data_IF_264532394367
#
_entry.id   IF_264532394367
#
_cell.length_a   1.000
_cell.length_b   1.000
_cell.length_c   1.000
_cell.angle_alpha   90.00
_cell.angle_beta   90.00
_cell.angle_gamma   90.00
#
_symmetry.space_group_name_H-M   'P 1'
#
loop_
_entity.id
_entity.type
_entity.pdbx_description
1 polymer ?
#
# COMPACT_ATOMS: atom_id res chain seq x y z
N UNK A 1 -8.02 -22.29 -9.90
CA UNK A 1 -7.50 -21.26 -8.95
C UNK A 1 -8.49 -20.17 -9.38
N UNK A 2 -8.80 -19.13 -9.06
CA UNK A 2 -9.82 -18.47 -9.16
C UNK A 2 -9.70 -17.02 -9.35
N UNK A 3 -10.40 -15.85 -10.57
CA UNK A 3 -10.68 -14.85 -10.23
C UNK A 3 -11.72 -14.17 -9.16
N UNK A 4 -11.35 -12.89 -8.92
CA UNK A 4 -11.93 -12.89 -7.81
C UNK A 4 -13.07 -11.25 -8.31
N UNK A 5 -14.24 -11.33 -8.52
CA UNK A 5 -14.83 -9.91 -9.13
C UNK A 5 -16.12 -9.61 -8.08
N UNK A 6 -16.16 -7.90 -7.67
CA UNK A 6 -16.64 -7.32 -6.89
C UNK A 6 -16.93 -5.67 -8.29
N UNK A 7 -18.49 -5.93 -7.91
CA UNK A 7 -19.40 -5.48 -9.08
C UNK A 7 -20.03 -4.47 -8.19
N UNK A 8 -20.17 -3.43 -8.13
CA UNK A 8 -20.63 -2.02 -7.36
C UNK A 8 -20.99 -2.36 -5.64
N UNK A 9 -20.34 -3.62 -4.92
CA UNK A 9 -20.03 -3.48 -3.68
C UNK A 9 -20.30 -2.20 -2.94
N UNK A 10 -20.89 -2.59 -1.95
CA UNK A 10 -21.50 -1.82 -1.02
C UNK A 10 -22.03 -2.15 0.53
N UNK A 11 -21.11 -1.91 1.47
CA UNK A 11 -21.36 -2.04 2.56
C UNK A 11 -21.96 -0.98 3.68
N UNK A 12 -23.34 -0.78 4.27
CA UNK A 12 -23.57 0.27 4.96
C UNK A 12 -24.10 -0.54 6.58
N UNK A 13 -23.95 0.07 7.19
CA UNK A 13 -24.07 -0.47 9.08
C UNK A 13 -25.48 0.46 9.59
N UNK A 14 -25.99 -0.36 10.86
CA UNK A 14 -27.25 0.19 10.82
C UNK A 14 -27.14 1.61 11.50
N UNK A 15 -26.41 2.66 11.49
CA UNK A 15 -26.05 3.39 11.62
C UNK A 15 -26.43 4.52 10.17
N UNK A 16 -26.58 4.19 9.40
CA UNK A 16 -26.18 4.65 7.73
C UNK A 16 -24.36 5.14 7.42
N UNK A 17 -23.88 4.17 8.56
CA UNK A 17 -22.07 4.59 8.06
C UNK A 17 -22.14 3.59 6.95
N UNK A 18 -21.58 4.42 5.71
CA UNK A 18 -20.99 3.49 4.36
C UNK A 18 -19.82 2.91 4.77
N UNK A 19 -19.30 1.96 4.99
CA UNK A 19 -17.61 1.16 5.31
C UNK A 19 -17.03 1.25 3.87
N UNK A 20 -18.13 0.50 3.00
CA UNK A 20 -17.79 0.33 1.44
C UNK A 20 -19.03 0.97 0.39
N UNK A 21 -18.05 1.93 -0.55
CA UNK A 21 -19.03 2.12 -1.58
C UNK A 21 -19.01 2.40 -2.77
N UNK A 22 -19.71 1.44 -3.42
CA UNK A 22 -19.64 1.36 -4.93
C UNK A 22 -18.27 0.68 -5.38
N UNK A 23 -17.92 -0.72 -4.71
CA UNK A 23 -16.33 -0.95 -4.71
C UNK A 23 -16.51 -1.65 -6.10
N UNK A 24 -15.78 -1.69 -7.18
CA UNK A 24 -15.55 -2.06 -8.35
C UNK A 24 -14.42 -2.89 -8.55
N UNK A 25 -14.26 -3.79 -8.28
CA UNK A 25 -12.65 -4.32 -8.35
C UNK A 25 -12.59 -5.95 -9.07
N UNK A 26 -11.78 -5.72 -9.79
CA UNK A 26 -11.21 -7.39 -10.49
C UNK A 26 -10.14 -7.74 -9.90
N UNK A 27 -10.18 -9.07 -9.77
CA UNK A 27 -8.53 -9.83 -9.07
C UNK A 27 -8.46 -11.09 -10.15
N UNK A 28 -7.28 -11.20 -11.13
CA UNK A 28 -6.85 -12.13 -12.02
C UNK A 28 -6.85 -13.35 -11.67
N UNK A 29 -7.08 -14.77 -12.48
CA UNK A 29 -6.60 -15.80 -11.68
C UNK A 29 -4.49 -15.98 -11.89
N UNK A 30 -4.75 -16.41 -10.14
CA UNK A 30 -3.36 -15.93 -9.87
C UNK A 30 -2.67 -14.94 -9.35
N UNK A 31 -3.35 -13.63 -9.37
CA UNK A 31 -2.84 -12.59 -9.27
C UNK A 31 -2.35 -12.14 -7.89
N UNK A 32 -1.75 -11.58 -7.22
CA UNK A 32 -1.41 -11.22 -5.59
C UNK A 32 -1.75 -9.58 -6.34
N UNK A 33 -3.21 -9.56 -5.37
CA UNK A 33 -3.95 -8.08 -4.83
C UNK A 33 -3.18 -7.85 -3.38
N UNK A 34 -2.85 -6.30 -3.52
CA UNK A 34 -2.94 -6.31 -2.28
C UNK A 34 -3.96 -4.52 -2.18
N UNK A 35 -4.81 -4.45 -0.96
CA UNK A 35 -5.61 -3.17 -0.61
C UNK A 35 -4.81 -2.68 0.35
N UNK A 36 -4.53 -1.60 0.39
CA UNK A 36 -3.99 0.15 1.29
C UNK A 36 -4.45 0.56 1.45
N UNK A 37 -4.64 1.37 2.49
CA UNK A 37 -5.17 2.75 2.79
C UNK A 37 -5.12 3.18 4.07
N UNK A 38 -5.50 4.28 4.44
CA UNK A 38 -5.73 4.64 5.84
C UNK A 38 -6.43 3.68 7.07
N UNK A 39 -6.50 3.85 8.05
CA UNK A 39 -6.73 2.91 8.76
C UNK A 39 -8.55 3.42 8.87
N UNK A 40 -9.47 2.56 9.19
CA UNK A 40 -10.67 2.56 9.12
C UNK A 40 -11.37 3.19 7.64
N UNK A 41 -10.55 2.78 6.51
CA UNK A 41 -10.82 3.00 5.02
C UNK A 41 -11.68 1.71 4.51
N UNK A 42 -11.71 0.82 5.29
CA UNK A 42 -12.71 -0.28 4.84
C UNK A 42 -11.88 -1.76 4.38
N UNK A 43 -10.61 -1.41 4.45
CA UNK A 43 -9.67 -2.82 3.78
C UNK A 43 -10.17 -4.17 4.41
N UNK A 44 -10.03 -4.13 5.40
CA UNK A 44 -10.46 -5.78 6.49
C UNK A 44 -12.05 -5.84 6.03
N UNK A 45 -13.37 -4.65 5.94
CA UNK A 45 -14.55 -4.91 5.38
C UNK A 45 -14.86 -5.37 4.42
N UNK A 46 -14.32 -4.94 3.63
CA UNK A 46 -14.13 -5.24 1.83
C UNK A 46 -13.64 -6.77 1.55
N UNK A 47 -12.69 -7.32 2.85
CA UNK A 47 -12.04 -8.53 2.72
C UNK A 47 -12.45 -9.71 3.08
N UNK A 48 -13.67 -9.09 4.55
CA UNK A 48 -14.51 -10.24 5.39
C UNK A 48 -15.67 -10.38 4.35
N UNK A 49 -15.92 -9.39 3.57
CA UNK A 49 -17.35 -9.33 2.60
C UNK A 49 -16.68 -10.52 1.93
N UNK A 50 -15.84 -10.42 1.35
CA UNK A 50 -14.86 -11.77 0.07
C UNK A 50 -15.50 -12.80 0.90
N UNK A 51 -14.94 -12.85 2.24
CA UNK A 51 -14.80 -14.10 2.80
C UNK A 51 -16.15 -14.74 3.74
N UNK A 52 -17.34 -14.09 3.16
CA UNK A 52 -18.60 -14.22 3.95
C UNK A 52 -18.59 -13.85 5.44
N UNK A 53 -17.79 -13.53 6.12
CA UNK A 53 -17.30 -12.81 7.32
C UNK A 53 -18.69 -11.35 7.89
N UNK A 54 -18.90 -10.78 6.94
CA UNK A 54 -19.78 -10.09 6.68
C UNK A 54 -20.65 -9.55 5.70
N UNK A 55 -21.33 -9.68 5.59
CA UNK A 55 -22.74 -9.25 4.78
C UNK A 55 -23.02 -8.62 4.00
N UNK A 56 -22.70 -8.90 2.42
CA UNK A 56 -22.99 -7.25 1.33
C UNK A 56 -24.27 -6.79 1.46
N UNK A 57 -24.13 -5.49 1.24
CA UNK A 57 -25.49 -4.46 1.48
C UNK A 57 -26.21 -4.49 -0.05
N UNK A 58 -25.23 -4.74 -0.97
CA UNK A 58 -25.66 -4.20 -2.47
C UNK A 58 -24.71 -4.40 -3.40
N UNK A 59 -24.76 -5.19 -4.39
CA UNK A 59 -24.05 -5.77 -5.30
C UNK A 59 -23.59 -6.80 -5.51
N UNK A 60 -22.65 -7.00 -6.55
CA UNK A 60 -22.59 -8.57 -6.98
C UNK A 60 -20.78 -8.98 -6.39
N UNK A 61 -20.66 -10.25 -6.06
CA UNK A 61 -19.58 -10.75 -5.64
C UNK A 61 -19.33 -12.16 -5.88
N UNK A 62 -18.26 -12.24 -7.41
CA UNK A 62 -17.83 -13.26 -7.67
C UNK A 62 -16.67 -14.49 -7.47
N UNK A 63 -16.98 -15.38 -7.50
CA UNK A 63 -15.17 -16.34 -7.22
C UNK A 63 -15.42 -17.84 -7.84
N UNK A 64 -14.53 -17.61 -9.43
CA UNK A 64 -14.08 -18.40 -10.18
C UNK A 64 -15.73 -18.29 -11.12
N UNK A 65 -16.52 -17.48 -11.55
CA UNK A 65 -17.50 -17.19 -11.80
C UNK A 65 -18.75 -17.76 -11.12
N UNK A 66 -18.37 -17.95 -9.98
CA UNK A 66 -19.49 -18.61 -9.17
C UNK A 66 -20.64 -17.37 -8.04
N UNK A 67 -21.57 -16.87 -8.32
CA UNK A 67 -21.76 -15.57 -7.50
C UNK A 67 -22.13 -16.51 -5.60
N UNK A 68 -21.36 -15.41 -5.06
CA UNK A 68 -21.19 -15.99 -3.78
C UNK A 68 -22.00 -15.21 -2.81
N UNK A 69 -22.42 -14.26 -3.06
CA UNK A 69 -23.26 -12.93 -2.20
C UNK A 69 -23.95 -13.88 -0.99
N UNK A 70 -24.76 -14.45 -1.54
CA UNK A 70 -25.36 -15.73 -0.34
C UNK A 70 -24.69 -16.65 0.15
N UNK A 71 -23.68 -17.00 -0.67
CA UNK A 71 -23.16 -18.24 -0.01
C UNK A 71 -22.41 -18.38 1.76
N UNK A 72 -22.74 -19.19 2.27
CA UNK A 72 -21.80 -19.04 3.74
C UNK A 72 -20.59 -19.31 3.66
N UNK A 73 -19.77 -18.88 4.61
CA UNK A 73 -18.07 -18.58 4.35
C UNK A 73 -17.27 -20.34 4.07
N UNK A 74 -18.13 -21.39 4.58
CA UNK A 74 -17.64 -22.55 4.21
C UNK A 74 -17.25 -23.28 3.11
N UNK A 75 -18.42 -22.43 1.81
CA UNK A 75 -18.92 -23.22 1.21
C UNK A 75 -17.77 -21.96 -0.36
N UNK A 76 -17.73 -20.74 -0.16
CA UNK A 76 -16.91 -20.31 -0.91
C UNK A 76 -15.75 -20.71 -1.03
N UNK A 77 -15.21 -21.65 -1.19
CA UNK A 77 -14.12 -22.41 -1.26
C UNK A 77 -12.82 -21.29 -1.14
N UNK A 78 -12.24 -20.95 -0.09
CA UNK A 78 -11.50 -19.66 0.21
C UNK A 78 -10.98 -20.14 1.64
N UNK A 79 -9.70 -19.96 1.54
CA UNK A 79 -8.46 -20.04 3.05
C UNK A 79 -8.46 -18.49 3.57
N UNK A 80 -8.48 -18.25 4.97
CA UNK A 80 -8.25 -16.72 5.75
C UNK A 80 -6.73 -16.83 6.55
N UNK A 81 -6.09 -16.02 6.25
CA UNK A 81 -5.03 -15.69 7.21
C UNK A 81 -5.10 -14.64 8.04
N UNK A 82 -5.60 -14.59 8.93
CA UNK A 82 -5.96 -13.47 10.33
C UNK A 82 -4.91 -12.98 10.92
N UNK A 83 -4.92 -11.75 11.19
CA UNK A 83 -3.72 -11.07 11.69
C UNK A 83 -3.45 -11.53 13.21
N UNK A 84 -3.95 -12.34 13.67
CA UNK A 84 -4.20 -12.72 15.12
C UNK A 84 -3.76 -14.20 14.93
N UNK A 85 -2.94 -14.35 13.22
CA UNK A 85 -2.68 -16.25 13.06
C UNK A 85 -3.93 -17.10 13.36
N UNK A 86 -4.79 -16.68 14.77
CA UNK A 86 -6.02 -17.52 15.06
C UNK A 86 -5.23 -18.96 15.41
N UNK A 87 -4.13 -20.04 15.44
CA UNK A 87 -3.71 -20.83 15.77
C UNK A 87 -4.91 -21.51 17.54
N UNK A 88 -5.12 -22.76 16.90
CA UNK A 88 -5.20 -23.58 18.16
C UNK A 88 -4.68 -23.94 19.13
N UNK A 89 -4.14 -23.15 20.44
CA UNK A 89 -3.64 -22.82 21.06
C UNK A 89 -2.87 -24.07 22.47
N UNK A 90 -4.19 -25.01 22.22
CA UNK A 90 -3.68 -26.79 22.69
C UNK A 90 -3.43 -28.03 21.79
N UNK A 91 -3.72 -27.32 20.33
CA UNK A 91 -3.10 -28.38 19.36
C UNK A 91 -1.82 -27.93 18.77
N UNK A 92 -0.84 -29.20 18.62
CA UNK A 92 0.05 -29.23 17.88
C UNK A 92 0.27 -28.37 16.94
N UNK A 93 1.38 -28.14 15.94
CA UNK A 93 1.33 -27.83 14.75
C UNK A 93 0.91 -28.38 13.81
N UNK A 94 1.26 -29.75 13.84
CA UNK A 94 0.46 -30.86 12.75
C UNK A 94 -0.76 -30.99 12.79
N UNK A 95 -1.55 -30.68 14.03
CA UNK A 95 -3.23 -31.05 14.42
C UNK A 95 -3.30 -29.93 14.15
N UNK A 96 -3.14 -28.58 13.88
CA UNK A 96 -3.56 -27.49 13.21
C UNK A 96 -3.76 -27.42 11.84
N UNK A 97 -2.17 -27.24 11.45
CA UNK A 97 -2.36 -27.37 10.03
C UNK A 97 -3.38 -28.72 9.17
N UNK A 98 -3.67 -30.36 9.60
CA UNK A 98 -4.91 -30.66 8.98
C UNK A 98 -6.22 -30.92 9.86
N UNK A 99 -5.94 -29.95 10.77
CA UNK A 99 -7.29 -29.71 11.36
C UNK A 99 -8.69 -29.57 10.11
N UNK A 100 -8.85 -28.70 9.28
CA UNK A 100 -9.98 -29.22 8.12
C UNK A 100 -10.20 -29.84 7.71
N UNK A 101 -8.42 -30.85 7.48
CA UNK A 101 -8.74 -32.25 6.72
C UNK A 101 -9.17 -33.13 7.73
N UNK A 102 -9.37 -33.18 9.01
CA UNK A 102 -9.84 -33.68 10.00
C UNK A 102 -11.74 -33.69 10.06
N UNK A 103 -11.78 -32.63 10.18
CA UNK A 103 -13.17 -31.93 9.44
C UNK A 103 -14.27 -32.79 8.57
N UNK A 104 -13.10 -32.76 7.34
CA UNK A 104 -13.21 -33.33 6.24
C UNK A 104 -13.77 -35.22 6.20
N UNK A 105 -13.08 -35.55 7.34
CA UNK A 105 -13.25 -37.08 7.31
C UNK A 105 -11.52 -37.89 6.81
N UNK A 106 -11.05 -37.07 6.49
CA UNK A 106 -9.63 -37.52 5.91
C UNK A 106 -8.76 -38.55 6.55
N UNK A 107 -8.33 -39.54 6.47
CA UNK A 107 -7.81 -40.64 7.09
C UNK A 107 -6.68 -40.33 7.37
N UNK A 108 -5.92 -40.70 8.33
CA UNK A 108 -4.73 -40.18 9.06
C UNK A 108 -3.51 -40.70 8.59
N UNK A 109 -3.21 -41.32 7.65
CA UNK A 109 -2.54 -41.37 6.35
C UNK A 109 -2.48 -40.25 5.58
N UNK A 110 -3.62 -39.88 4.91
CA UNK A 110 -3.65 -38.95 3.97
C UNK A 110 -3.33 -37.54 4.88
N UNK A 111 -3.85 -37.47 5.98
CA UNK A 111 -3.45 -35.55 6.96
C UNK A 111 -2.09 -35.69 6.75
N UNK A 112 -1.55 -36.95 7.26
CA UNK A 112 0.29 -37.03 7.58
C UNK A 112 0.77 -36.75 6.02
N UNK A 113 0.24 -37.55 5.25
CA UNK A 113 1.10 -36.99 3.97
C UNK A 113 1.29 -35.99 3.41
N UNK A 114 -0.07 -35.06 3.28
CA UNK A 114 -0.32 -33.38 2.94
C UNK A 114 0.62 -32.70 3.66
N UNK A 115 0.18 -33.07 4.99
CA UNK A 115 0.59 -32.07 6.34
C UNK A 115 2.40 -31.94 6.38
N UNK A 116 3.11 -33.15 5.75
CA UNK A 116 4.27 -33.31 5.38
C UNK A 116 5.02 -32.86 4.04
N UNK A 117 4.11 -32.82 3.07
CA UNK A 117 4.43 -31.91 1.99
C UNK A 117 4.48 -30.27 2.51
N UNK A 118 3.24 -29.76 2.86
CA UNK A 118 3.20 -28.47 3.29
C UNK A 118 4.69 -28.11 4.32
N UNK A 119 4.49 -28.95 5.77
CA UNK A 119 5.56 -28.45 6.31
C UNK A 119 7.02 -28.44 5.67
N UNK A 120 7.31 -29.43 4.87
CA UNK A 120 8.38 -28.70 4.17
C UNK A 120 8.46 -27.95 3.32
N UNK A 121 7.57 -27.55 2.58
CA UNK A 121 7.37 -26.00 1.90
C UNK A 121 7.47 -25.00 2.76
N UNK A 122 6.95 -25.09 3.64
CA UNK A 122 7.05 -24.08 5.00
C UNK A 122 8.29 -23.95 6.16
N UNK A 123 9.30 -25.13 5.76
CA UNK A 123 10.13 -25.23 7.07
C UNK A 123 9.41 -25.40 8.40
N UNK A 124 8.68 -26.48 8.34
CA UNK A 124 8.34 -26.08 9.68
C UNK A 124 8.52 -27.87 10.16
N UNK A 125 9.02 -28.66 9.53
CA UNK A 125 9.45 -29.91 9.85
C UNK A 125 9.90 -30.82 11.03
N UNK A 126 10.88 -29.63 11.36
CA UNK A 126 11.43 -30.02 12.86
C UNK A 126 9.85 -29.81 13.68
N UNK A 127 8.92 -29.08 13.82
CA UNK A 127 8.51 -28.18 14.88
C UNK A 127 6.90 -28.84 14.28
N UNK A 128 6.61 -30.09 13.86
CA UNK A 128 4.96 -30.65 13.74
C UNK A 128 4.38 -30.90 15.43
N UNK A 129 5.30 -31.36 15.90
CA UNK A 129 5.11 -31.91 17.53
C UNK A 129 5.01 -30.64 18.19
N UNK A 130 5.76 -29.86 18.39
CA UNK A 130 5.15 -28.41 19.10
C UNK A 130 3.99 -27.45 19.04
N UNK A 131 3.65 -27.05 20.34
CA UNK A 131 2.62 -26.08 20.21
C UNK A 131 2.81 -24.77 19.93
N UNK A 132 1.68 -23.84 19.51
CA UNK A 132 1.89 -22.40 18.68
C UNK A 132 2.77 -21.58 19.98
N UNK A 133 2.49 -22.01 21.44
CA UNK A 133 3.49 -20.82 22.41
C UNK A 133 4.74 -21.24 22.55
N UNK A 134 5.13 -22.03 22.36
CA UNK A 134 6.48 -22.21 21.73
C UNK A 134 7.51 -21.95 20.27
N UNK A 135 6.71 -21.32 19.93
CA UNK A 135 6.84 -20.67 18.32
C UNK A 135 6.97 -19.72 18.70
N UNK A 136 8.01 -18.98 17.37
CA UNK A 136 8.65 -17.51 17.16
C UNK A 136 6.67 -16.97 16.60
N UNK A 137 7.25 -15.68 16.14
CA UNK A 137 6.06 -14.95 15.60
C UNK A 137 5.54 -15.51 13.72
N UNK A 138 7.17 -15.60 13.06
CA UNK A 138 6.89 -15.71 12.05
C UNK A 138 6.82 -17.70 12.00
N UNK A 139 7.61 -18.06 12.77
CA UNK A 139 7.19 -19.73 13.16
C UNK A 139 5.45 -19.96 13.24
N UNK A 140 4.53 -19.20 13.82
CA UNK A 140 3.27 -19.33 14.25
C UNK A 140 2.27 -18.79 12.44
N UNK A 141 2.78 -17.75 12.40
CA UNK A 141 2.76 -17.38 10.73
C UNK A 141 2.98 -18.31 9.45
N UNK A 142 3.92 -19.24 9.77
CA UNK A 142 4.21 -19.86 8.61
C UNK A 142 2.78 -20.90 9.06
N UNK A 143 2.73 -21.58 10.37
CA UNK A 143 1.41 -22.56 10.57
C UNK A 143 0.29 -21.60 10.36
N UNK A 144 0.01 -20.35 10.32
CA UNK A 144 -1.20 -20.01 9.92
C UNK A 144 -1.47 -20.49 8.28
N UNK A 145 -0.57 -20.39 7.74
CA UNK A 145 -0.37 -20.42 6.22
C UNK A 145 -0.71 -21.36 5.88
N UNK A 146 0.28 -22.47 6.93
CA UNK A 146 -0.02 -24.23 6.20
C UNK A 146 -1.63 -24.66 6.85
N UNK A 147 -2.49 -24.29 7.72
CA UNK A 147 -3.40 -24.68 7.89
C UNK A 147 -4.21 -23.73 6.60
N UNK A 148 -4.36 -22.83 5.73
CA UNK A 148 -4.93 -22.46 4.64
C UNK A 148 -4.13 -23.08 3.29
N UNK A 149 -2.90 -23.63 3.45
CA UNK A 149 -2.98 -24.26 2.29
C UNK A 149 -3.20 -25.61 2.10
N UNK A 150 -3.71 -26.32 3.02
CA UNK A 150 -3.75 -27.48 3.21
C UNK A 150 -5.06 -27.92 2.49
N UNK A 151 -5.96 -27.09 2.21
CA UNK A 151 -7.06 -26.85 1.93
C UNK A 151 -7.31 -26.73 0.53
N UNK A 152 -6.07 -25.72 -0.21
CA UNK A 152 -6.26 -25.77 -2.03
C UNK A 152 -6.97 -25.16 -2.22
N UNK A 153 -7.46 -23.75 -1.75
CA UNK A 153 -8.25 -23.25 -1.88
C UNK A 153 -8.08 -22.53 -3.59
N UNK A 154 -9.38 -22.06 -3.75
CA UNK A 154 -9.21 -21.21 -5.10
C UNK A 154 -9.06 -19.62 -4.83
N UNK A 155 -9.30 -19.17 -3.53
CA UNK A 155 -7.88 -17.99 -3.54
C UNK A 155 -7.83 -17.78 -1.99
N UNK A 156 -6.74 -16.86 -1.50
CA UNK A 156 -6.16 -16.77 -0.36
C UNK A 156 -6.70 -15.47 0.50
N UNK A 157 -7.16 -14.78 1.61
CA UNK A 157 -7.73 -14.16 2.04
C UNK A 157 -6.56 -13.91 2.95
N UNK A 158 -5.53 -12.62 2.96
CA UNK A 158 -4.67 -12.26 3.92
C UNK A 158 -5.06 -11.06 4.71
N UNK A 159 -5.71 -11.16 5.91
CA UNK A 159 -5.84 -9.57 7.11
C UNK A 159 -4.55 -9.14 7.45
N UNK A 160 -3.77 -8.14 7.70
CA UNK A 160 -2.68 -8.24 7.99
C UNK A 160 -1.55 -9.07 8.51
N UNK A 161 -0.86 -9.88 7.65
CA UNK A 161 -0.39 -11.01 8.59
C UNK A 161 1.05 -10.82 9.29
N UNK A 162 1.29 -9.67 9.10
CA UNK A 162 2.52 -9.28 9.12
C UNK A 162 2.96 -8.59 10.65
N UNK A 163 1.84 -7.85 10.88
CA UNK A 163 1.29 -6.35 11.52
C UNK A 163 2.15 -6.53 12.76
N UNK A 164 2.04 -7.95 13.50
CA UNK A 164 2.97 -8.51 14.90
C UNK A 164 4.36 -8.81 14.72
N UNK A 165 5.01 -8.35 13.81
CA UNK A 165 6.30 -8.75 14.28
C UNK A 165 7.07 -7.92 14.12
N UNK A 166 8.25 -8.04 14.15
CA UNK A 166 9.29 -7.05 14.45
C UNK A 166 10.21 -6.94 12.90
N UNK A 167 10.77 -6.07 12.97
CA UNK A 167 11.08 -4.83 11.29
C UNK A 167 12.00 -5.91 10.55
N UNK A 168 12.88 -6.92 11.28
CA UNK A 168 13.76 -7.38 10.56
C UNK A 168 12.82 -8.29 9.86
N UNK A 169 12.31 -9.45 10.79
CA UNK A 169 11.35 -10.26 10.71
C UNK A 169 10.57 -10.22 9.51
N UNK A 170 9.94 -8.96 9.84
CA UNK A 170 8.69 -8.31 8.65
C UNK A 170 9.25 -8.64 7.20
N UNK A 171 11.06 -8.24 6.96
CA UNK A 171 11.60 -8.30 6.00
C UNK A 171 12.12 -9.48 5.05
N UNK A 172 11.89 -10.62 6.29
CA UNK A 172 12.11 -11.73 5.78
C UNK A 172 10.73 -12.38 5.24
N UNK A 173 9.89 -12.26 5.99
CA UNK A 173 8.87 -12.92 5.80
C UNK A 173 7.48 -12.04 4.37
N UNK A 174 7.74 -11.27 3.88
CA UNK A 174 7.76 -10.53 2.90
C UNK A 174 7.99 -11.47 1.61
N UNK A 175 9.42 -11.65 1.49
CA UNK A 175 9.85 -12.60 0.62
C UNK A 175 9.67 -13.54 0.61
N UNK A 176 9.26 -14.75 1.67
CA UNK A 176 8.95 -15.94 1.64
C UNK A 176 7.45 -15.91 0.97
N UNK A 177 6.42 -14.66 1.63
CA UNK A 177 5.19 -14.89 1.04
C UNK A 177 5.39 -14.87 -0.18
N UNK A 178 6.03 -13.71 -0.73
CA UNK A 178 5.88 -13.72 -2.77
C UNK A 178 6.29 -14.57 -2.74
N UNK A 179 7.28 -15.40 -2.61
CA UNK A 179 7.76 -16.72 -3.18
C UNK A 179 7.10 -17.95 -3.13
N UNK A 180 6.31 -17.96 -1.75
CA UNK A 180 5.47 -18.97 -1.91
C UNK A 180 4.13 -18.42 -2.96
N UNK A 181 3.18 -17.61 -3.12
CA UNK A 181 2.60 -17.41 -3.39
C UNK A 181 2.82 -17.70 -4.74
N UNK A 182 3.89 -17.31 -5.47
CA UNK A 182 4.71 -17.45 -6.55
C UNK A 182 4.59 -18.87 -7.20
N UNK A 183 4.73 -19.72 -6.42
CA UNK A 183 5.12 -21.06 -6.29
C UNK A 183 3.43 -21.88 -6.27
N UNK A 184 2.98 -21.53 -5.99
CA UNK A 184 1.76 -21.66 -5.70
C UNK A 184 0.56 -21.70 -6.52
N UNK A 185 0.93 -20.30 -7.35
CA UNK A 185 -0.02 -19.63 -8.34
C UNK A 185 -1.42 -19.46 -7.77
N UNK A 186 -1.69 -19.45 -6.13
CA UNK A 186 -2.87 -18.91 -5.86
C UNK A 186 -3.64 -17.69 -6.00
N UNK A 187 -5.07 -16.97 -6.46
CA UNK A 187 -4.84 -15.88 -6.34
C UNK A 187 -5.14 -14.96 -5.28
N UNK A 188 -4.68 -14.16 -4.68
CA UNK A 188 -4.34 -13.88 -3.42
C UNK A 188 -4.87 -12.02 -3.11
N UNK A 189 -5.52 -12.05 -2.30
CA UNK A 189 -6.11 -10.50 -1.80
C UNK A 189 -5.21 -10.71 -0.10
N UNK A 190 -4.35 -9.67 -0.07
CA UNK A 190 -4.11 -9.48 1.29
C UNK A 190 -4.16 -7.52 1.19
N UNK A 191 -4.75 -7.64 2.49
CA UNK A 191 -4.92 -6.04 3.41
C UNK A 191 -3.31 -6.18 4.24
N UNK A 192 -3.10 -4.57 4.25
CA UNK A 192 -1.75 -4.64 4.93
C UNK A 192 -2.15 -2.44 5.28
N UNK A 193 -1.76 -2.09 6.25
CA UNK A 193 -1.36 -0.43 5.94
C UNK A 193 0.11 -0.16 6.10
N UNK A 194 1.10 -1.24 5.52
CA UNK A 194 2.41 -1.13 5.38
C UNK A 194 2.48 -0.93 3.62
N UNK A 195 2.92 1.02 3.20
CA UNK A 195 3.49 1.36 2.06
C UNK A 195 4.33 0.33 1.54
N UNK A 196 5.46 -0.47 2.44
CA UNK A 196 6.32 -1.12 1.58
C UNK A 196 5.95 -2.20 1.42
N UNK A 197 5.04 -2.99 2.09
CA UNK A 197 4.95 -3.98 1.79
C UNK A 197 3.71 -4.21 0.66
N UNK A 198 2.87 -3.22 0.52
CA UNK A 198 2.07 -2.70 -0.86
C UNK A 198 3.25 -3.03 -1.89
N UNK A 199 3.65 -1.95 -2.06
CA UNK A 199 4.94 -1.75 -3.24
C UNK A 199 6.01 -2.70 -3.60
N UNK A 200 6.23 -3.81 -2.49
CA UNK A 200 7.01 -4.46 -3.04
C UNK A 200 6.71 -6.34 -2.99
N UNK A 201 5.78 -6.41 -2.50
CA UNK A 201 4.58 -7.87 -2.85
C UNK A 201 3.75 -8.01 -4.02
N UNK A 202 2.94 -7.39 -4.20
CA UNK A 202 1.55 -7.20 -4.87
C UNK A 202 1.99 -6.79 -6.06
N UNK A 203 1.26 -7.64 -7.00
CA UNK A 203 1.24 -7.56 -8.59
C UNK A 203 0.61 -6.04 -8.93
N UNK A 204 -0.60 -5.48 -8.43
CA UNK A 204 -1.60 -4.79 -7.99
C UNK A 204 -1.78 -4.27 -6.92
N UNK A 205 -2.11 -2.91 -6.75
CA UNK A 205 -2.22 -2.67 -5.18
C UNK A 205 -3.53 -1.92 -5.65
N UNK A 206 -4.45 -1.88 -4.93
CA UNK A 206 -5.64 -1.11 -4.91
C UNK A 206 -5.50 0.08 -3.59
N UNK A 207 -5.55 0.81 -3.72
CA UNK A 207 -5.40 2.02 -3.08
C UNK A 207 -7.05 2.85 -2.44
N UNK A 208 -7.25 2.46 -1.13
CA UNK A 208 -8.82 2.99 -1.00
C UNK A 208 -8.56 4.01 0.34
N UNK A 209 -9.51 4.83 0.28
CA UNK A 209 -9.93 5.93 1.11
C UNK A 209 -11.33 6.33 1.24
N UNK A 210 -11.89 6.10 2.32
CA UNK A 210 -12.87 6.57 3.11
C UNK A 210 -14.44 5.23 2.27
N UNK A 211 -13.92 4.23 2.04
CA UNK A 211 -14.70 3.16 1.40
C UNK A 211 -14.46 3.73 0.02
N UNK A 212 -13.86 4.05 -0.72
CA UNK A 212 -14.16 4.43 -1.87
C UNK A 212 -12.59 3.96 -2.66
N UNK A 213 -12.54 3.36 -3.68
CA UNK A 213 -11.75 2.88 -4.34
C UNK A 213 -11.06 4.36 -5.05
N UNK A 214 -9.77 4.42 -4.69
CA UNK A 214 -9.35 5.75 -5.59
C UNK A 214 -8.42 5.38 -6.68
N UNK A 215 -7.52 4.39 -6.82
CA UNK A 215 -6.57 3.92 -8.01
C UNK A 215 -6.44 2.38 -7.67
N UNK A 216 -6.39 1.71 -8.88
CA UNK A 216 -5.80 -0.16 -8.69
C UNK A 216 -4.74 0.23 -9.72
N UNK A 217 -3.54 -0.41 -9.32
CA UNK A 217 -2.32 -0.28 -10.94
C UNK A 217 -1.52 -0.97 -10.36
N UNK A 218 -0.19 -1.42 -11.06
CA UNK A 218 0.91 -1.75 -10.39
C UNK A 218 1.20 -0.43 -9.18
N UNK A 219 2.41 -1.39 -8.61
CA UNK A 219 3.07 -0.44 -7.68
C UNK A 219 3.35 0.74 -8.48
N UNK A 220 4.96 0.54 -9.66
CA UNK A 220 5.59 1.44 -10.20
C UNK A 220 4.07 2.64 -10.88
N UNK A 221 3.48 1.98 -11.57
CA UNK A 221 2.30 3.29 -12.12
C UNK A 221 1.59 4.26 -10.96
N UNK A 222 1.42 3.28 -9.70
CA UNK A 222 0.75 4.30 -8.56
C UNK A 222 1.83 5.26 -8.07
N UNK A 223 2.77 5.23 -8.36
CA UNK A 223 4.15 5.92 -8.05
C UNK A 223 4.53 6.99 -8.36
N UNK A 224 4.86 6.70 -9.97
CA UNK A 224 4.98 7.16 -11.07
C UNK A 224 3.82 8.36 -11.68
N UNK A 225 2.08 7.75 -11.61
CA UNK A 225 1.51 8.48 -12.11
C UNK A 225 0.08 7.93 -11.24
N UNK A 226 0.16 8.51 -9.99
CA UNK A 226 -1.09 8.87 -9.07
C UNK A 226 -2.10 9.69 -9.94
N UNK A 227 -3.84 9.06 -9.78
CA UNK A 227 -4.54 9.68 -10.49
C UNK A 227 -5.24 10.89 -9.77
N UNK A 228 -5.22 11.06 -8.87
CA UNK A 228 -4.78 12.32 -7.57
C UNK A 228 -4.07 12.43 -6.47
N UNK A 229 -4.58 13.64 -5.65
CA UNK A 229 -3.56 14.00 -4.66
C UNK A 229 -3.35 13.23 -3.66
N UNK A 230 -4.73 12.28 -3.26
CA UNK A 230 -4.53 11.91 -2.51
C UNK A 230 -3.56 10.61 -2.65
N UNK A 231 -3.66 9.68 -3.60
CA UNK A 231 -2.66 8.93 -3.98
C UNK A 231 -1.29 9.20 -4.24
N UNK A 232 -1.54 10.40 -4.45
CA UNK A 232 -0.18 11.11 -4.64
C UNK A 232 0.63 11.46 -3.44
N UNK A 233 -0.05 11.65 -1.93
CA UNK A 233 0.29 12.23 -0.87
C UNK A 233 0.95 10.29 -0.03
N UNK A 234 -0.59 9.52 -0.31
CA UNK A 234 -0.73 8.14 0.40
C UNK A 234 0.68 7.27 0.03
N UNK A 235 1.20 7.50 -1.46
CA UNK A 235 2.26 6.20 -2.07
C UNK A 235 3.32 7.20 -2.00
N UNK A 236 4.58 6.48 -1.01
CA UNK A 236 5.52 7.07 -0.59
C UNK A 236 5.84 7.83 0.86
N UNK A 237 7.34 7.40 1.35
CA UNK A 237 7.06 7.65 2.66
C UNK A 237 8.51 8.04 2.68
N UNK A 238 9.34 9.65 2.98
CA UNK A 238 8.16 10.59 3.48
C UNK A 238 7.02 10.56 2.29
N UNK A 239 5.76 11.69 2.29
CA UNK A 239 4.90 11.76 1.60
C UNK A 239 5.09 12.68 0.16
N UNK A 240 4.59 13.15 -0.49
CA UNK A 240 4.86 14.31 -1.60
C UNK A 240 4.95 14.86 -1.18
N UNK A 241 5.49 16.39 -1.13
CA UNK A 241 5.27 17.62 -1.14
C UNK A 241 4.50 18.41 -2.03
N UNK A 242 2.66 18.61 -1.76
CA UNK A 242 2.35 19.29 -1.98
C UNK A 242 2.12 20.70 -1.97
N UNK A 243 1.77 21.81 -3.19
CA UNK A 243 1.69 22.78 -2.83
C UNK A 243 0.72 23.65 -3.97
N UNK A 244 0.25 24.84 -3.39
CA UNK A 244 -0.83 25.85 -4.64
C UNK A 244 0.12 26.86 -5.63
N UNK A 245 0.28 26.97 -6.45
CA UNK A 245 0.82 27.68 -7.23
C UNK A 245 -0.12 28.16 -8.44
N UNK A 246 0.26 29.58 -9.09
CA UNK A 246 -0.39 29.64 -10.50
C UNK A 246 0.27 29.87 -11.53
N UNK A 247 0.10 29.09 -12.33
CA UNK A 247 0.41 28.77 -13.79
C UNK A 247 0.67 30.36 -14.89
N UNK A 248 1.49 31.01 -15.19
CA UNK A 248 1.52 31.92 -15.55
C UNK A 248 2.35 31.64 -17.07
N UNK A 249 1.72 31.30 -18.51
CA UNK A 249 2.57 31.10 -19.40
C UNK A 249 2.89 29.52 -19.34
N UNK A 250 4.34 29.46 -19.22
CA UNK A 250 5.36 28.20 -18.95
C UNK A 250 5.65 28.52 -17.53
N UNK A 251 5.52 29.81 -16.56
CA UNK A 251 6.26 29.80 -15.21
C UNK A 251 5.04 29.76 -14.39
N UNK A 252 5.41 28.87 -13.40
CA UNK A 252 4.44 28.49 -12.00
C UNK A 252 5.20 28.95 -10.71
N UNK A 253 4.57 29.84 -10.30
CA UNK A 253 4.94 30.78 -8.70
C UNK A 253 4.24 30.60 -7.96
N UNK A 254 4.47 30.37 -7.17
CA UNK A 254 4.60 30.12 -5.82
C UNK A 254 4.93 30.54 -4.74
N UNK A 255 4.54 31.41 -3.80
CA UNK A 255 4.98 32.38 -2.23
C UNK A 255 5.99 33.47 -3.55
N UNK A 256 7.30 33.40 -3.11
CA UNK A 256 8.33 33.76 -3.76
C UNK A 256 9.16 33.50 -4.96
N UNK A 257 9.21 32.43 -4.87
CA UNK A 257 9.52 32.25 -6.44
C UNK A 257 8.76 31.76 -7.45
N UNK A 258 9.21 31.43 -8.65
CA UNK A 258 9.39 31.06 -10.08
C UNK A 258 9.84 29.70 -10.38
N UNK A 259 9.32 28.82 -10.89
CA UNK A 259 10.05 27.91 -11.84
C UNK A 259 9.53 27.81 -13.25
N UNK A 260 10.41 27.84 -14.34
CA UNK A 260 10.32 27.74 -15.65
C UNK A 260 9.89 26.63 -15.94
N UNK A 261 8.46 26.36 -16.31
CA UNK A 261 8.02 24.78 -16.98
C UNK A 261 9.02 24.61 -18.49
N UNK A 262 9.72 23.46 -18.85
CA UNK A 262 9.97 23.24 -19.55
C UNK A 262 9.00 22.70 -20.49
N UNK A 263 9.25 22.48 -21.72
CA UNK A 263 8.20 21.81 -22.96
C UNK A 263 8.23 19.87 -22.51
N UNK A 264 8.96 19.68 -22.10
CA UNK A 264 8.49 18.22 -21.43
C UNK A 264 7.56 18.17 -20.37
N UNK A 265 7.35 19.08 -20.05
CA UNK A 265 6.09 19.21 -19.20
C UNK A 265 5.14 18.92 -19.24
N UNK A 266 4.90 20.14 -20.21
CA UNK A 266 3.40 20.26 -20.93
C UNK A 266 3.29 18.94 -22.11
N UNK A 267 3.91 18.21 -22.22
CA UNK A 267 4.02 16.91 -23.50
C UNK A 267 3.82 16.29 -22.68
N UNK A 268 4.14 16.01 -21.46
CA UNK A 268 3.76 14.75 -20.49
C UNK A 268 1.93 15.03 -19.94
N UNK A 269 1.91 16.69 -19.73
CA UNK A 269 0.18 16.76 -18.84
C UNK A 269 -0.23 17.38 -20.38
N UNK A 270 -0.68 17.32 -21.48
CA UNK A 270 -1.60 18.25 -22.22
C UNK A 270 -2.53 19.07 -21.78
N UNK A 271 -3.04 18.47 -20.72
CA UNK A 271 -4.15 19.27 -20.02
C UNK A 271 -3.65 20.23 -19.22
N UNK A 272 -2.29 20.54 -18.61
CA UNK A 272 -1.82 21.63 -18.03
C UNK A 272 -1.69 22.95 -18.84
N UNK A 273 -1.62 23.16 -20.29
CA UNK A 273 -2.04 24.21 -20.62
C UNK A 273 -3.17 24.83 -20.87
N UNK A 274 -4.49 24.23 -20.49
CA UNK A 274 -5.68 25.10 -20.04
C UNK A 274 -5.70 25.25 -18.69
N UNK A 275 -4.76 25.44 -17.62
CA UNK A 275 -4.43 26.28 -16.91
C UNK A 275 -3.79 27.39 -16.60
N UNK A 276 -3.83 27.88 -18.24
CA UNK A 276 -3.20 29.45 -17.91
C UNK A 276 -3.40 29.93 -17.29
N UNK A 277 -3.18 31.09 -16.38
CA UNK A 277 -3.52 32.32 -15.49
C UNK A 277 -4.82 31.81 -14.62
N UNK A 278 -4.37 30.46 -14.33
CA UNK A 278 -5.59 29.49 -12.89
C UNK A 278 -3.79 29.05 -12.16
N UNK A 279 -5.14 28.82 -11.10
CA UNK A 279 -4.36 27.62 -9.85
C UNK A 279 -4.04 26.50 -9.96
N UNK A 280 -2.92 25.90 -9.94
CA UNK A 280 -2.40 24.33 -9.84
C UNK A 280 -2.28 23.96 -8.49
N UNK A 281 -2.13 22.52 -8.05
CA UNK A 281 -1.91 22.12 -7.21
C UNK A 281 -0.27 21.33 -8.02
N UNK A 282 0.84 21.17 -7.45
CA UNK A 282 1.89 20.90 -7.83
C UNK A 282 2.80 20.07 -6.53
N UNK A 283 3.30 18.57 -7.32
CA UNK A 283 3.77 17.76 -6.29
C UNK A 283 5.00 17.68 -6.76
N UNK A 284 5.96 17.62 -5.63
CA UNK A 284 7.18 16.92 -5.82
C UNK A 284 7.71 16.06 -4.60
N UNK A 285 7.87 14.92 -5.24
CA UNK A 285 8.73 14.08 -4.60
C UNK A 285 9.96 14.27 -3.42
N UNK A 286 10.01 13.65 -2.44
CA UNK A 286 11.31 13.92 -1.22
C UNK A 286 12.56 13.70 -2.20
N UNK A 287 13.05 12.47 -3.06
CA UNK A 287 13.97 12.05 -3.40
C UNK A 287 14.50 13.48 -5.27
N UNK A 288 13.03 13.97 -5.12
CA UNK A 288 13.24 15.10 -6.66
C UNK A 288 13.51 16.22 -6.08
N UNK A 289 13.78 16.54 -5.03
CA UNK A 289 14.55 17.71 -4.41
C UNK A 289 16.05 17.60 -3.69
N UNK A 290 17.07 18.13 -4.55
CA UNK A 290 18.39 18.18 -4.52
C UNK A 290 19.15 19.13 -3.57
N UNK A 291 20.38 18.76 -2.64
CA UNK A 291 21.48 19.58 -2.04
C UNK A 291 21.84 20.50 -3.31
N UNK A 292 21.70 21.96 -3.87
CA UNK A 292 22.15 22.41 -4.90
C UNK A 292 23.69 22.57 -4.64
N UNK A 293 23.99 22.70 -3.76
CA UNK A 293 25.47 22.56 -3.48
C UNK A 293 26.23 21.10 -4.00
N UNK A 294 25.83 20.30 -4.14
CA UNK A 294 26.21 18.63 -4.57
C UNK A 294 26.05 18.68 -6.14
N UNK A 295 24.89 19.28 -7.05
CA UNK A 295 24.18 19.30 -8.13
C UNK A 295 25.53 20.38 -9.28
N UNK A 296 27.01 19.84 -9.33
CA UNK A 296 28.14 19.81 -10.08
C UNK A 296 27.37 19.43 -11.49
N UNK A 297 26.79 20.31 -12.82
CA UNK A 297 26.83 19.76 -14.25
C UNK A 297 25.61 20.07 -14.57
N UNK A 298 24.40 19.78 -13.92
CA UNK A 298 23.00 20.08 -14.45
C UNK A 298 22.49 21.36 -13.70
N UNK A 299 21.94 21.45 -15.14
CA UNK A 299 21.30 22.94 -15.05
C UNK A 299 19.80 23.19 -14.19
N UNK A 300 19.92 22.34 -13.11
CA UNK A 300 18.27 23.04 -12.52
C UNK A 300 18.16 23.71 -11.80
N UNK A 301 16.69 24.30 -11.80
CA UNK A 301 16.14 25.38 -10.89
C UNK A 301 16.45 25.50 -9.88
N UNK A 302 16.11 26.48 -8.75
CA UNK A 302 16.65 25.86 -7.59
C UNK A 302 15.34 26.85 -6.66
N UNK A 303 14.54 26.46 -6.01
CA UNK A 303 13.82 27.28 -4.83
C UNK A 303 14.62 27.58 -3.53
N UNK A 304 13.87 28.82 -2.96
CA UNK A 304 14.98 29.02 -1.43
C UNK A 304 13.97 28.07 -0.54
N UNK A 305 14.72 27.65 0.55
CA UNK A 305 14.32 26.70 1.70
C UNK A 305 14.88 27.32 2.89
N UNK A 306 14.56 27.41 4.26
CA UNK A 306 14.80 26.85 5.20
C UNK A 306 14.84 25.64 6.28
N UNK A 307 16.33 25.13 6.61
CA UNK A 307 16.25 23.92 7.41
C UNK A 307 15.33 23.64 8.73
N UNK A 308 14.76 22.63 8.83
CA UNK A 308 14.07 23.32 10.19
C UNK A 308 14.70 22.32 10.87
N UNK A 309 15.18 20.61 10.24
CA UNK A 309 15.45 19.75 11.44
C UNK A 309 15.74 18.69 10.21
N UNK A 310 16.68 18.14 10.89
CA UNK A 310 17.18 16.76 9.38
C UNK A 310 17.28 15.48 10.74
N UNK A 311 17.03 14.47 9.88
CA UNK A 311 17.21 13.01 10.26
C UNK A 311 17.60 12.77 9.63
N UNK A 312 19.39 11.73 10.23
CA UNK A 312 20.78 10.94 9.70
C UNK A 312 20.07 9.88 9.45
N UNK A 313 19.88 9.58 9.11
CA UNK A 313 19.42 7.66 8.39
C UNK A 313 20.79 7.13 8.15
N UNK A 314 22.26 7.55 7.96
CA UNK A 314 23.23 7.06 7.50
C UNK A 314 23.12 6.77 6.16
N UNK A 315 22.62 6.30 5.26
CA UNK A 315 21.98 6.28 3.76
C UNK A 315 22.12 7.67 3.46
N UNK A 316 21.45 8.21 4.07
CA UNK A 316 20.47 9.80 3.41
C UNK A 316 20.22 10.31 4.62
N UNK A 317 20.08 11.84 4.14
CA UNK A 317 19.46 12.75 5.20
C UNK A 317 17.81 13.13 4.99
N UNK A 318 16.88 12.88 5.84
CA UNK A 318 15.61 13.32 5.68
C UNK A 318 15.53 14.81 6.57
N UNK A 319 15.59 15.81 5.62
CA UNK A 319 15.57 17.06 5.52
C UNK A 319 13.94 17.61 5.39
N UNK A 320 14.09 18.39 6.55
CA UNK A 320 12.86 19.07 6.62
C UNK A 320 12.85 20.45 6.23
N UNK A 321 12.10 20.80 5.97
CA UNK A 321 12.13 22.58 5.22
C UNK A 321 11.35 23.52 5.05
N UNK A 322 11.43 24.46 5.58
CA UNK A 322 10.17 25.70 5.35
C UNK A 322 10.05 26.38 3.60
N UNK A 323 9.49 26.33 2.89
CA UNK A 323 9.41 26.88 1.85
C UNK A 323 8.39 28.07 1.70
N UNK A 324 8.26 28.83 0.94
CA UNK A 324 7.75 29.98 0.80
C UNK A 324 6.93 29.34 -0.19
N UNK A 325 5.62 28.99 -0.14
CA UNK A 325 4.60 28.03 -0.49
C UNK A 325 3.39 27.30 0.09
N UNK A 326 2.25 27.72 -0.36
CA UNK A 326 0.59 27.37 0.34
C UNK A 326 1.16 25.87 0.35
N UNK A 327 1.49 24.99 1.50
CA UNK A 327 1.22 23.71 1.57
C UNK A 327 -0.53 23.13 1.40
N UNK A 328 -0.53 22.17 0.34
CA UNK A 328 -2.13 21.54 0.21
C UNK A 328 -2.15 20.41 1.10
N UNK A 329 -3.10 19.71 1.74
CA UNK A 329 -3.19 18.67 2.27
C UNK A 329 -3.94 17.78 0.87
N UNK A 330 -3.14 16.41 1.24
CA UNK A 330 -3.48 15.16 0.43
C UNK A 330 -4.86 14.35 0.82
N UNK A 331 -4.78 14.98 2.26
CA UNK A 331 -6.68 14.87 3.03
C UNK A 331 -5.99 12.69 3.60
N UNK A 332 -4.86 12.71 3.36
CA UNK A 332 -4.04 11.46 3.94
C UNK A 332 -3.94 11.60 5.25
N UNK A 333 -4.51 11.40 6.53
CA UNK A 333 -4.57 11.69 7.89
C UNK A 333 -3.31 11.14 8.64
N UNK A 334 -2.68 10.18 8.02
CA UNK A 334 -0.99 9.89 8.50
C UNK A 334 0.16 11.19 7.85
N UNK A 335 -0.23 11.53 6.65
CA UNK A 335 0.93 12.21 6.44
C UNK A 335 0.66 13.83 7.00
N UNK A 336 0.51 14.00 8.14
CA UNK A 336 0.86 14.93 9.26
C UNK A 336 2.01 15.17 9.75
N UNK A 337 1.80 14.05 10.16
CA UNK A 337 3.26 13.38 10.78
C UNK A 337 4.68 13.57 10.39
N UNK A 338 4.87 13.37 8.90
CA UNK A 338 5.88 13.71 7.71
C UNK A 338 6.60 14.95 7.98
N UNK A 339 5.99 15.66 8.36
CA UNK A 339 5.95 17.11 7.86
C UNK A 339 6.71 18.02 8.99
N UNK A 340 6.57 17.29 10.45
CA UNK A 340 7.19 18.34 11.70
C UNK A 340 6.18 19.43 11.86
N UNK A 341 6.11 20.20 13.30
CA UNK A 341 5.47 21.57 13.58
C UNK A 341 6.03 22.75 12.90
N UNK A 342 6.90 22.77 12.47
CA UNK A 342 7.83 23.95 11.96
C UNK A 342 7.75 23.60 10.11
N UNK A 343 8.10 22.75 9.64
CA UNK A 343 8.27 22.69 8.19
C UNK A 343 6.91 22.07 7.14
N UNK A 344 6.90 22.95 6.16
CA UNK A 344 5.89 22.39 5.12
C UNK A 344 6.56 21.31 3.75
N UNK A 345 7.56 20.60 3.83
CA UNK A 345 8.08 20.39 3.08
C UNK A 345 9.47 18.98 3.96
N UNK A 346 9.46 18.36 3.14
CA UNK A 346 10.40 17.33 3.36
C UNK A 346 11.40 16.71 2.36
N UNK A 347 12.76 16.43 2.42
CA UNK A 347 13.56 16.54 0.98
C UNK A 347 14.60 14.74 1.58
N UNK A 348 15.10 14.52 0.85
CA UNK A 348 15.56 13.42 0.91
C UNK A 348 17.06 13.71 0.17
N UNK A 349 18.15 13.77 1.27
CA UNK A 349 19.76 14.36 0.44
C UNK A 349 20.29 13.05 0.81
N UNK A 350 21.97 13.41 -0.17
CA UNK A 350 22.82 12.58 0.21
C UNK A 350 23.42 13.17 1.22
N UNK A 351 24.14 11.58 2.00
CA UNK A 351 24.41 11.62 2.84
C UNK A 351 25.57 12.47 2.90
N UNK A 352 26.70 13.35 1.77
CA UNK A 352 27.56 13.94 1.80
C UNK A 352 27.05 15.21 1.92
N UNK A 353 25.88 15.63 1.95
CA UNK A 353 25.41 17.02 2.18
C UNK A 353 25.89 17.90 3.57
N UNK A 354 26.26 18.52 3.54
CA UNK A 354 26.71 19.81 5.00
C UNK A 354 25.74 20.16 5.08
N UNK A 355 24.42 20.43 5.14
CA UNK A 355 23.73 21.34 5.14
C UNK A 355 23.17 21.36 7.09
N UNK A 356 22.71 22.02 7.95
CA UNK A 356 22.56 22.00 9.06
C UNK A 356 21.18 22.51 9.23
N UNK A 357 20.76 22.40 10.45
CA UNK A 357 19.02 23.13 10.89
C UNK A 357 19.37 24.58 11.12
N UNK A 358 18.32 25.40 10.50
CA UNK A 358 18.60 26.93 10.85
C UNK A 358 18.73 27.25 9.82
N UNK A 359 19.87 26.75 8.35
CA UNK A 359 20.34 27.38 7.60
C UNK A 359 19.45 27.32 6.55
N UNK A 360 19.45 28.48 5.63
CA UNK A 360 19.38 29.04 4.80
C UNK A 360 19.85 28.33 3.38
N UNK A 361 18.94 28.18 2.38
CA UNK A 361 19.56 27.04 1.12
C UNK A 361 19.17 27.50 0.13
N UNK A 362 19.15 26.93 -0.69
CA UNK A 362 18.74 26.71 -2.29
C UNK A 362 18.93 25.16 -2.53
N UNK A 363 17.32 24.32 -2.81
CA UNK A 363 16.98 23.22 -3.40
C UNK A 363 16.91 23.21 -4.53
N UNK A 364 17.64 22.33 -5.08
CA UNK A 364 17.74 21.91 -6.56
C UNK A 364 16.06 21.45 -7.02
N UNK A 365 15.71 21.33 -7.93
CA UNK A 365 14.46 20.81 -8.37
C UNK A 365 14.38 20.32 -10.11
N UNK A 366 14.12 19.34 -10.34
CA UNK A 366 13.98 18.83 -11.52
C UNK A 366 11.85 18.81 -12.09
N UNK A 367 12.01 20.27 -12.66
CA UNK A 367 10.54 20.44 -13.47
C UNK A 367 9.76 19.45 -14.33
N UNK A 368 10.43 18.40 -15.08
CA UNK A 368 10.35 17.32 -15.80
C UNK A 368 9.37 16.04 -14.75
N UNK A 369 9.79 16.07 -13.28
CA UNK A 369 9.07 15.15 -12.22
C UNK A 369 8.15 15.52 -11.34
N UNK A 370 8.16 16.87 -11.70
CA UNK A 370 6.41 17.38 -11.17
C UNK A 370 5.60 16.61 -11.08
N UNK A 371 4.14 16.52 -10.28
CA UNK A 371 3.09 16.12 -11.09
C UNK A 371 2.02 17.15 -10.76
N UNK A 372 0.99 17.29 -11.55
CA UNK A 372 0.20 18.47 -11.74
C UNK A 372 -1.56 18.02 -11.36
N UNK A 373 -1.96 19.05 -10.29
CA UNK A 373 -3.48 18.21 -9.83
C UNK A 373 -4.20 19.63 -9.85
N UNK A 374 -5.75 19.44 -10.45
CA UNK A 374 -6.72 20.30 -10.05
C UNK A 374 -6.85 20.86 -8.54
N UNK A 375 -6.54 21.73 -8.06
CA UNK A 375 -7.16 22.11 -6.92
C UNK A 375 -8.81 22.39 -6.37
N UNK A 376 -9.43 21.74 -7.33
CA UNK A 376 -11.05 21.52 -6.61
C UNK A 376 -11.29 20.28 -6.76
N UNK A 377 -10.95 19.32 -7.49
CA UNK A 377 -11.32 18.32 -7.81
C UNK A 377 -10.08 17.55 -7.49
N UNK A 378 -8.73 18.09 -7.16
CA UNK A 378 -7.72 17.21 -6.08
C UNK A 378 -7.05 15.81 -7.73
N UNK A 379 -7.65 15.69 -8.75
CA UNK A 379 -8.04 15.08 -9.69
C UNK A 379 -6.32 15.13 -10.79
N UNK A 380 -5.26 14.46 -11.24
CA UNK A 380 -4.09 14.74 -11.95
C UNK A 380 -4.81 15.76 -13.53
N UNK A 381 -3.93 16.37 -13.84
CA UNK A 381 -4.09 16.82 -14.98
C UNK A 381 -3.35 16.67 -15.85
#
# INVERSE_FOLDING_TARGET
MAEVILENICKTYGNNFRAIDQLNLSVEDGEFLILVGPSGCGKSTALRMIAGLEDITSGSLRIGGVDVVDMPPKDRDIAMVFQSYALYPHMTVFENIAFSMRLAGKSKAERKKRVDEIAKTLQLTSLLDSKPANLSGGQRQRVAMGRAMVREPAAFLMDEPLSNLDAKLRVQMRAEITSLQKQLGVTTIYVTHDQIEAMTMGDRVAVLKGGVLQQVDTPKRLYESPVNAFVAGFIGSPSMNLFEATLTGDELMSGTFAIRLQDAAFVRRPGLRSYAGRKVVFGIRPEDLYDSSLESGRKYQTIPAKVTSIEELGSEHVVHLNIDAVRVDSGDPDAVDDFGLASNAVARFEPLSAVHSGSDIRVAVDDAKFHFFDPETHLAI
#
